data_IF_906630470473
#
_entry.id   IF_906630470473
#
_cell.length_a   1.000
_cell.length_b   1.000
_cell.length_c   1.000
_cell.angle_alpha   90.00
_cell.angle_beta   90.00
_cell.angle_gamma   90.00
#
_symmetry.space_group_name_H-M   'P 1'
#
loop_
_entity.id
_entity.type
_entity.pdbx_description
1 polymer ?
#
# COMPACT_ATOMS: atom_id res chain seq x y z
N UNK A 1 5.54 0.54 1.18
CA UNK A 1 5.21 0.16 0.04
C UNK A 1 3.91 0.60 -0.70
N UNK A 2 4.21 1.15 -2.21
CA UNK A 2 2.73 1.45 -2.79
C UNK A 2 2.47 0.70 -3.15
N UNK A 3 0.85 0.88 -3.14
CA UNK A 3 -0.51 0.24 -3.48
C UNK A 3 -1.16 0.68 -3.81
N UNK A 4 -2.28 0.21 -4.59
CA UNK A 4 -3.98 0.53 -5.06
C UNK A 4 -4.62 1.30 -4.06
N UNK A 5 -4.94 2.30 -4.14
CA UNK A 5 -5.76 2.95 -2.57
C UNK A 5 -7.36 2.84 -3.55
N UNK A 6 -8.17 1.51 -3.36
CA UNK A 6 -9.12 1.50 -3.69
C UNK A 6 -10.16 2.98 -3.19
N UNK A 7 -10.17 3.11 -2.36
CA UNK A 7 -10.68 4.87 -2.02
C UNK A 7 -10.37 6.00 -2.70
N UNK A 8 -9.23 5.97 -3.67
CA UNK A 8 -8.82 6.89 -4.49
C UNK A 8 -9.55 6.46 -6.07
N UNK A 9 -9.72 4.64 -6.43
CA UNK A 9 -10.48 4.35 -7.53
C UNK A 9 -11.67 4.47 -7.42
N UNK A 10 -12.22 4.41 -6.22
CA UNK A 10 -13.96 4.64 -6.21
C UNK A 10 -13.85 5.55 -5.13
N UNK A 11 -14.01 6.85 -5.09
CA UNK A 11 -14.17 7.53 -3.84
C UNK A 11 -15.78 7.84 -3.55
N UNK A 12 -16.87 7.64 -4.53
CA UNK A 12 -17.89 7.77 -3.94
C UNK A 12 -18.71 6.71 -4.54
N UNK A 13 -19.01 5.48 -3.52
CA UNK A 13 -19.83 4.39 -4.13
C UNK A 13 -21.43 5.06 -4.07
N UNK A 14 -21.81 5.93 -3.91
CA UNK A 14 -23.02 6.71 -4.53
C UNK A 14 -23.20 6.47 -6.15
N UNK A 15 -21.82 6.44 -6.65
CA UNK A 15 -22.06 6.91 -8.27
C UNK A 15 -22.26 5.63 -8.80
N UNK A 16 -22.38 5.38 -10.28
CA UNK A 16 -22.52 4.16 -10.61
C UNK A 16 -21.09 3.94 -11.90
N UNK A 17 -21.18 2.82 -12.01
CA UNK A 17 -19.88 2.72 -13.09
C UNK A 17 -19.96 3.85 -14.45
N UNK A 18 -20.95 3.91 -14.89
CA UNK A 18 -21.52 4.48 -15.93
C UNK A 18 -21.38 6.23 -16.06
N UNK A 19 -21.27 6.32 -15.25
CA UNK A 19 -21.17 7.57 -14.57
C UNK A 19 -19.80 8.33 -14.06
N UNK A 20 -19.33 7.07 -13.72
CA UNK A 20 -17.75 7.20 -13.74
C UNK A 20 -17.16 7.14 -12.33
N UNK A 21 -17.75 6.16 -11.60
CA UNK A 21 -17.51 5.58 -10.38
C UNK A 21 -16.19 4.93 -10.08
N UNK A 22 -15.47 4.59 -11.44
CA UNK A 22 -13.91 3.99 -11.60
C UNK A 22 -13.38 5.22 -11.90
N UNK A 23 -12.84 6.00 -11.16
CA UNK A 23 -12.33 7.05 -11.64
C UNK A 23 -10.97 6.96 -12.33
N UNK A 24 -10.50 5.90 -12.92
CA UNK A 24 -9.51 5.56 -13.65
C UNK A 24 -9.99 5.30 -15.01
N UNK A 25 -11.09 4.93 -15.33
CA UNK A 25 -11.80 4.58 -16.35
C UNK A 25 -12.51 5.68 -16.78
N UNK A 26 -12.71 6.97 -15.73
CA UNK A 26 -13.93 7.55 -16.33
C UNK A 26 -15.56 7.53 -16.90
N UNK A 27 -16.21 8.53 -17.13
CA UNK A 27 -17.50 8.34 -17.72
C UNK A 27 -17.67 7.12 -18.86
N UNK A 28 -18.80 6.46 -18.85
CA UNK A 28 -18.70 4.96 -20.35
C UNK A 28 -18.59 6.16 -21.39
N UNK A 29 -17.59 4.33 -21.85
CA UNK A 29 -17.22 4.65 -23.46
C UNK A 29 -17.22 3.33 -24.28
N UNK A 30 -17.49 3.56 -24.99
CA UNK A 30 -17.90 2.42 -26.02
C UNK A 30 -16.20 1.69 -26.22
N UNK A 31 -15.92 1.14 -25.40
CA UNK A 31 -14.69 0.07 -24.98
C UNK A 31 -14.69 -0.87 -24.51
N UNK A 32 -14.02 -1.94 -24.68
CA UNK A 32 -14.11 -3.48 -24.28
C UNK A 32 -13.71 -3.81 -23.18
N UNK A 33 -13.41 -2.80 -22.33
CA UNK A 33 -13.61 -2.97 -20.60
C UNK A 33 -15.01 -2.54 -20.21
N UNK A 34 -15.50 -1.95 -20.55
CA UNK A 34 -17.02 -1.25 -20.47
C UNK A 34 -17.60 -2.93 -20.48
N UNK A 35 -18.09 -2.86 -22.08
CA UNK A 35 -18.46 -4.56 -21.91
C UNK A 35 -18.09 -5.57 -20.97
N UNK A 36 -17.09 -5.96 -20.83
CA UNK A 36 -16.53 -6.75 -19.75
C UNK A 36 -17.11 -6.41 -18.63
N UNK A 37 -17.19 -5.18 -17.80
CA UNK A 37 -17.74 -5.26 -16.42
C UNK A 37 -19.12 -5.10 -16.43
N UNK A 38 -19.78 -4.77 -17.90
CA UNK A 38 -21.48 -5.07 -17.98
C UNK A 38 -22.12 -6.39 -18.06
N UNK A 39 -21.16 -7.08 -18.89
CA UNK A 39 -21.32 -8.85 -18.34
C UNK A 39 -20.81 -9.36 -17.41
N UNK A 40 -19.97 -8.93 -16.40
CA UNK A 40 -19.55 -9.44 -15.19
C UNK A 40 -21.30 -8.80 -14.42
N UNK A 41 -21.54 -7.46 -14.32
CA UNK A 41 -22.45 -7.21 -13.80
C UNK A 41 -24.03 -7.82 -13.67
N UNK A 42 -24.18 -8.15 -15.10
CA UNK A 42 -25.25 -9.12 -15.43
C UNK A 42 -25.38 -10.22 -14.91
N UNK A 43 -24.29 -10.93 -14.68
CA UNK A 43 -24.31 -12.25 -13.92
C UNK A 43 -25.10 -12.31 -12.46
N UNK A 44 -25.01 -11.05 -12.04
CA UNK A 44 -25.46 -10.57 -10.44
C UNK A 44 -26.76 -9.63 -10.68
N UNK A 45 -27.50 -9.81 -11.68
CA UNK A 45 -28.92 -8.96 -12.18
C UNK A 45 -28.62 -7.42 -11.84
N UNK A 46 -27.39 -6.94 -12.33
CA UNK A 46 -26.68 -5.57 -12.10
C UNK A 46 -26.59 -5.23 -13.01
N UNK A 47 -26.41 -3.82 -13.84
CA UNK A 47 -25.64 -3.29 -15.14
C UNK A 47 -24.97 -1.83 -14.56
N UNK A 48 -24.36 -1.03 -15.67
CA UNK A 48 -23.47 0.21 -15.39
C UNK A 48 -24.26 1.11 -14.72
N UNK A 49 -25.68 1.22 -14.91
CA UNK A 49 -26.07 2.08 -13.99
C UNK A 49 -26.04 1.94 -12.96
N UNK A 50 -25.96 0.82 -11.71
CA UNK A 50 -26.43 0.17 -10.40
C UNK A 50 -25.53 0.98 -9.73
N UNK A 51 -25.79 2.12 -8.69
CA UNK A 51 -24.70 2.30 -7.94
C UNK A 51 -24.11 1.93 -7.05
N UNK A 52 -22.66 1.83 -7.31
CA UNK A 52 -21.63 1.00 -6.66
C UNK A 52 -21.62 0.04 -5.44
N UNK A 53 -22.51 1.04 -4.27
CA UNK A 53 -23.04 0.24 -3.20
C UNK A 53 -23.20 -0.43 -2.93
N UNK A 54 -24.98 -0.49 -4.09
CA UNK A 54 -25.66 -1.22 -4.48
C UNK A 54 -25.36 -2.93 -5.69
N UNK A 55 -23.92 -3.01 -5.75
CA UNK A 55 -23.52 -3.73 -6.32
C UNK A 55 -22.78 -5.35 -5.34
N UNK A 56 -23.34 -6.35 -5.71
CA UNK A 56 -22.36 -7.72 -4.94
C UNK A 56 -21.17 -7.75 -4.86
N UNK A 57 -21.35 -7.98 -3.38
CA UNK A 57 -19.50 -7.96 -3.35
C UNK A 57 -18.26 -8.83 -3.82
N UNK A 58 -19.39 -9.68 -4.10
CA UNK A 58 -18.94 -11.32 -5.71
C UNK A 58 -18.32 -10.12 -6.80
N UNK A 59 -19.17 -9.75 -7.00
CA UNK A 59 -19.16 -8.79 -7.97
C UNK A 59 -18.00 -7.58 -8.15
N UNK A 60 -18.01 -7.00 -6.97
CA UNK A 60 -17.10 -5.90 -7.53
C UNK A 60 -15.76 -6.82 -7.08
N UNK A 61 -15.22 -7.85 -6.41
CA UNK A 61 -14.21 -8.57 -6.53
C UNK A 61 -13.72 -8.67 -8.08
N UNK A 62 -14.75 -9.37 -8.69
CA UNK A 62 -14.75 -9.63 -10.08
C UNK A 62 -13.88 -8.51 -10.75
N UNK A 63 -14.98 -7.22 -10.88
CA UNK A 63 -14.63 -6.04 -11.59
C UNK A 63 -12.88 -5.90 -10.64
N UNK A 64 -12.71 -5.63 -9.51
CA UNK A 64 -11.35 -5.07 -8.85
C UNK A 64 -9.87 -5.94 -9.26
N UNK A 65 -10.39 -7.91 -9.00
CA UNK A 65 -9.18 -8.69 -9.16
C UNK A 65 -9.51 -9.39 -10.41
N UNK A 66 -10.52 -9.68 -11.07
CA UNK A 66 -10.42 -10.33 -12.32
C UNK A 66 -11.69 -11.47 -12.21
N UNK A 67 -12.02 -11.71 -13.47
CA UNK A 67 -12.76 -13.34 -13.40
C UNK A 67 -12.16 -14.00 -13.10
N UNK A 68 -12.44 -15.25 -12.93
CA UNK A 68 -11.61 -16.61 -13.01
C UNK A 68 -12.47 -17.13 -14.13
N UNK A 69 -13.49 -16.98 -14.89
CA UNK A 69 -13.88 -17.33 -15.91
C UNK A 69 -13.58 -16.26 -17.13
N UNK A 70 -13.84 -16.66 -18.57
CA UNK A 70 -13.61 -15.87 -19.81
C UNK A 70 -14.90 -15.29 -19.60
N UNK A 71 -14.77 -14.25 -19.64
CA UNK A 71 -16.23 -13.35 -19.89
C UNK A 71 -17.21 -13.06 -21.24
N UNK A 72 -18.15 -13.45 -21.29
CA UNK A 72 -19.31 -13.39 -22.79
C UNK A 72 -19.22 -11.85 -23.01
N UNK A 73 -18.59 -11.92 -24.27
CA UNK A 73 -19.28 -10.07 -24.46
C UNK A 73 -20.28 -10.81 -25.43
N UNK A 74 -21.25 -9.24 -25.72
CA UNK A 74 -22.64 -8.89 -26.38
C UNK A 74 -22.37 -9.22 -28.08
N UNK A 75 -22.44 -10.33 -28.76
CA UNK A 75 -22.13 -10.69 -29.85
C UNK A 75 -22.29 -9.06 -30.86
N UNK A 76 -23.51 -8.65 -30.38
CA UNK A 76 -23.87 -7.05 -30.68
C UNK A 76 -23.15 -6.05 -31.02
N UNK A 77 -22.05 -6.36 -29.74
CA UNK A 77 -21.10 -5.01 -29.52
C UNK A 77 -19.78 -5.36 -30.50
N UNK A 78 -19.04 -6.24 -30.90
CA UNK A 78 -18.62 -6.80 -31.59
C UNK A 78 -18.58 -7.41 -33.01
N UNK A 79 -20.07 -6.96 -33.57
CA UNK A 79 -20.79 -7.12 -34.90
C UNK A 79 -20.08 -8.58 -34.98
N UNK A 80 -20.10 -9.48 -34.77
CA UNK A 80 -19.85 -11.20 -34.75
C UNK A 80 -21.25 -11.77 -34.84
N UNK A 81 -21.16 -13.12 -35.36
CA UNK A 81 -22.09 -14.45 -35.65
C UNK A 81 -21.82 -15.16 -34.34
N UNK A 82 -20.19 -15.43 -33.82
CA UNK A 82 -19.75 -16.09 -32.67
C UNK A 82 -20.16 -15.46 -31.25
N UNK A 83 -19.96 -16.76 -30.22
CA UNK A 83 -19.85 -16.13 -28.94
C UNK A 83 -18.41 -15.57 -28.89
N UNK A 84 -18.21 -14.65 -28.05
CA UNK A 84 -16.83 -14.08 -27.99
C UNK A 84 -16.81 -13.94 -26.31
N UNK A 85 -15.22 -14.88 -26.12
CA UNK A 85 -14.93 -15.43 -24.57
C UNK A 85 -13.54 -14.29 -24.25
N UNK A 86 -13.52 -13.45 -23.52
CA UNK A 86 -12.07 -12.69 -22.84
C UNK A 86 -12.09 -12.46 -21.88
N UNK A 87 -10.47 -13.25 -21.87
CA UNK A 87 -10.07 -12.93 -20.17
C UNK A 87 -10.50 -11.23 -19.42
N UNK A 88 -10.86 -11.38 -18.41
CA UNK A 88 -10.90 -9.77 -18.03
C UNK A 88 -9.69 -9.82 -16.47
N UNK A 89 -8.55 -9.11 -16.14
CA UNK A 89 -8.09 -9.57 -15.32
C UNK A 89 -7.70 -8.29 -14.00
N UNK A 90 -9.14 -7.51 -14.27
CA UNK A 90 -9.80 -6.66 -12.80
C UNK A 90 -8.66 -5.16 -13.53
N UNK A 91 -9.65 -4.21 -13.04
CA UNK A 91 -9.19 -3.20 -12.92
C UNK A 91 -7.90 -2.52 -12.10
N UNK A 92 -7.37 -3.54 -11.18
CA UNK A 92 -6.61 -3.68 -10.34
C UNK A 92 -4.72 -3.94 -11.21
N UNK A 93 -5.18 -5.07 -12.12
CA UNK A 93 -3.86 -5.46 -13.02
C UNK A 93 -3.91 -4.20 -13.83
N UNK A 94 -5.36 -3.99 -14.54
CA UNK A 94 -5.17 -2.73 -15.49
C UNK A 94 -4.65 -1.33 -15.00
N UNK A 95 -4.71 -1.13 -13.87
CA UNK A 95 -4.01 0.03 -13.24
C UNK A 95 -2.22 -0.11 -13.23
N UNK A 96 -2.10 -1.55 -12.88
CA UNK A 96 -0.66 -1.90 -12.86
C UNK A 96 0.32 -1.53 -14.31
N UNK A 97 -0.32 -2.23 -15.17
CA UNK A 97 -0.24 -2.84 -16.16
C UNK A 97 0.40 -1.25 -16.70
N UNK A 98 -0.73 -0.38 -16.69
CA UNK A 98 -0.84 1.33 -17.11
C UNK A 98 0.64 1.54 -16.51
N UNK A 99 1.28 1.28 -15.03
CA UNK A 99 2.55 1.64 -14.58
C UNK A 99 3.77 1.71 -15.21
N UNK A 100 3.63 0.19 -15.70
CA UNK A 100 4.67 -0.68 -16.01
C UNK A 100 5.28 -0.55 -17.26
N UNK A 101 3.66 0.14 -17.90
CA UNK A 101 3.99 0.45 -19.80
C UNK A 101 4.37 1.65 -20.20
N UNK A 102 3.79 2.39 -19.42
CA UNK A 102 3.73 3.78 -19.58
C UNK A 102 5.33 4.20 -19.28
N UNK A 103 5.92 4.13 -20.06
CA UNK A 103 6.95 5.48 -19.50
C UNK A 103 7.00 6.88 -19.56
N UNK A 104 5.86 7.34 -20.38
CA UNK A 104 5.51 8.98 -20.17
C UNK A 104 5.24 9.07 -19.13
N UNK A 105 6.23 10.81 -18.42
CA UNK A 105 5.84 11.32 -17.04
C UNK A 105 4.73 11.70 -16.72
N UNK A 106 3.94 11.85 -17.86
CA UNK A 106 2.32 11.80 -17.61
C UNK A 106 1.45 10.84 -17.36
N UNK A 107 1.39 9.41 -17.68
CA UNK A 107 1.15 7.89 -17.35
C UNK A 107 1.29 7.50 -15.88
N UNK A 108 3.23 8.05 -15.59
CA UNK A 108 3.31 7.86 -13.85
C UNK A 108 2.54 8.68 -13.35
N UNK A 109 2.40 10.13 -13.68
CA UNK A 109 1.86 11.42 -12.88
C UNK A 109 0.36 11.05 -12.50
N UNK A 110 -0.65 10.33 -13.36
CA UNK A 110 -1.67 10.11 -13.64
C UNK A 110 -1.90 8.35 -12.36
N UNK A 111 -1.17 7.69 -12.87
CA UNK A 111 -1.25 6.54 -11.98
C UNK A 111 -0.92 6.71 -10.45
N UNK A 112 0.10 7.63 -10.30
CA UNK A 112 0.28 7.90 -8.83
C UNK A 112 -0.34 8.30 -8.28
N UNK A 113 -1.75 9.00 -8.78
CA UNK A 113 -3.17 9.51 -7.82
C UNK A 113 -3.64 8.53 -7.36
N UNK A 114 -3.48 7.00 -7.85
CA UNK A 114 -4.47 6.46 -7.74
C UNK A 114 -3.43 4.96 -6.53
N UNK A 115 -2.08 5.67 -6.13
CA UNK A 115 -1.35 5.00 -5.13
C UNK A 115 -1.63 5.22 -3.67
N UNK A 116 -1.75 4.58 -2.99
CA UNK A 116 -1.70 5.12 -1.41
C UNK A 116 -0.36 4.49 -0.86
N UNK A 117 -0.04 4.57 0.61
CA UNK A 117 0.69 3.94 0.94
C UNK A 117 0.32 2.31 2.16
N UNK A 118 0.81 1.68 1.85
CA UNK A 118 0.91 0.11 2.70
C UNK A 118 1.87 -0.42 3.41
N UNK A 119 1.50 -1.01 4.37
CA UNK A 119 2.26 -1.05 5.26
C UNK A 119 3.06 -2.72 4.15
N UNK A 120 4.25 -2.54 4.67
CA UNK A 120 4.93 -3.79 3.93
C UNK A 120 4.66 -5.29 4.47
N UNK A 121 3.81 -6.36 4.20
CA UNK A 121 3.48 -7.23 4.49
C UNK A 121 4.73 -8.09 4.88
N UNK A 122 5.82 -8.15 4.54
CA UNK A 122 7.52 -8.52 5.21
C UNK A 122 7.67 -7.74 6.00
N UNK A 123 7.73 -6.32 6.25
CA UNK A 123 9.39 -5.63 7.32
C UNK A 123 8.14 -5.33 7.90
N UNK A 124 6.51 -5.32 7.64
CA UNK A 124 5.64 -4.79 8.83
C UNK A 124 5.84 -3.16 9.37
N UNK A 125 6.48 -2.54 8.42
CA UNK A 125 7.05 -1.12 8.63
C UNK A 125 8.45 -1.15 9.25
N UNK A 126 8.92 -2.07 9.57
CA UNK A 126 10.46 -2.05 10.30
C UNK A 126 11.80 -1.68 9.23
N UNK A 127 11.36 -1.75 7.78
CA UNK A 127 12.30 -1.34 6.55
C UNK A 127 13.13 -2.15 6.71
N UNK A 128 13.56 -2.95 7.12
CA UNK A 128 15.05 -3.82 7.29
C UNK A 128 14.53 -5.45 7.00
N UNK A 129 14.99 -6.43 6.28
CA UNK A 129 15.28 -7.84 5.98
C UNK A 129 15.03 -8.11 7.28
N UNK A 130 14.89 -9.74 6.94
CA UNK A 130 14.24 -10.93 8.18
C UNK A 130 15.59 -10.99 9.07
N UNK A 131 16.50 -10.83 8.13
CA UNK A 131 18.17 -11.54 8.76
C UNK A 131 18.64 -10.20 9.50
N UNK A 132 18.60 -8.87 9.22
CA UNK A 132 18.78 -7.80 10.11
C UNK A 132 17.95 -7.52 11.73
N UNK A 133 16.89 -8.01 11.02
CA UNK A 133 15.87 -8.17 12.27
C UNK A 133 15.93 -9.39 13.35
N UNK A 134 16.55 -10.60 13.14
CA UNK A 134 17.17 -11.50 13.89
C UNK A 134 18.13 -11.30 14.74
N UNK A 135 18.72 -10.52 14.60
CA UNK A 135 20.03 -9.88 15.86
C UNK A 135 19.65 -9.30 16.68
N UNK A 136 19.90 -9.33 17.88
CA UNK A 136 19.29 -9.47 18.91
C UNK A 136 20.91 -8.72 20.18
N UNK A 137 20.39 -7.58 20.75
CA UNK A 137 21.30 -7.01 21.78
C UNK A 137 20.93 -7.28 23.07
N UNK A 138 21.29 -7.71 24.17
CA UNK A 138 20.67 -8.18 24.92
C UNK A 138 19.12 -8.22 24.98
N UNK A 139 18.12 -8.32 25.51
CA UNK A 139 16.49 -8.18 25.11
C UNK A 139 16.08 -8.12 23.35
N UNK A 140 16.75 -7.04 23.23
CA UNK A 140 15.94 -6.22 21.99
C UNK A 140 16.81 -6.54 20.87
N UNK A 141 16.20 -6.34 19.87
CA UNK A 141 16.43 -6.08 17.95
C UNK A 141 16.64 -4.80 17.77
N UNK A 142 17.65 -4.05 17.13
CA UNK A 142 17.11 -3.13 16.19
C UNK A 142 15.89 -2.52 15.85
N UNK A 143 14.90 -2.65 15.63
CA UNK A 143 13.22 -2.30 15.61
C UNK A 143 12.93 -1.98 16.31
N UNK A 144 12.94 -3.26 17.25
CA UNK A 144 12.70 -2.64 18.72
C UNK A 144 13.28 -1.97 19.81
N UNK A 145 14.82 -1.66 19.55
CA UNK A 145 15.03 -0.13 20.21
C UNK A 145 14.69 0.85 19.31
N UNK A 146 14.77 0.93 18.00
CA UNK A 146 13.90 2.22 17.18
C UNK A 146 12.72 2.37 17.50
N UNK A 147 12.07 1.66 18.14
CA UNK A 147 10.31 1.52 17.85
C UNK A 147 10.36 2.39 19.55
N UNK A 148 11.42 2.30 20.35
CA UNK A 148 11.16 3.12 21.90
C UNK A 148 11.00 4.47 21.90
N UNK A 149 10.31 5.33 22.49
CA UNK A 149 10.62 6.31 22.76
C UNK A 149 12.08 6.72 23.35
N UNK A 150 12.21 7.96 22.96
CA UNK A 150 13.97 8.65 24.01
C UNK A 150 14.03 8.77 25.04
N UNK A 151 13.33 8.51 25.65
CA UNK A 151 13.31 8.05 27.61
C UNK A 151 13.60 7.14 27.84
N UNK A 152 12.85 5.75 27.26
CA UNK A 152 12.94 4.49 27.39
C UNK A 152 14.35 4.00 27.01
N UNK A 153 14.72 4.44 25.44
CA UNK A 153 15.96 4.60 24.26
C UNK A 153 16.61 4.69 25.87
N UNK A 154 16.91 5.87 26.19
CA UNK A 154 17.98 6.55 27.23
C UNK A 154 18.47 5.12 28.54
N UNK A 155 17.25 5.16 28.96
CA UNK A 155 17.06 3.71 29.79
C UNK A 155 17.75 2.26 29.61
N UNK A 156 17.22 1.80 28.30
CA UNK A 156 17.78 0.70 27.73
C UNK A 156 19.47 0.96 27.43
N UNK A 157 19.97 2.06 27.13
CA UNK A 157 21.72 2.24 26.71
C UNK A 157 22.23 2.69 28.03
N UNK A 158 21.61 3.10 29.00
CA UNK A 158 22.18 2.59 30.15
C UNK A 158 22.68 1.70 31.23
N UNK A 159 21.86 0.33 30.54
CA UNK A 159 22.09 -1.09 31.13
C UNK A 159 22.38 -2.04 30.10
N UNK A 160 22.20 -1.16 28.68
CA UNK A 160 22.79 -2.80 27.55
C UNK A 160 23.86 -3.16 27.74
N UNK A 161 25.24 -2.46 28.57
CA UNK A 161 26.66 -2.36 28.02
C UNK A 161 26.77 -4.26 29.45
N UNK A 162 25.84 -3.65 30.44
CA UNK A 162 25.88 -4.89 31.67
C UNK A 162 25.65 -6.39 31.56
N UNK A 163 24.72 -5.95 30.05
CA UNK A 163 24.57 -7.37 29.23
C UNK A 163 24.88 -8.08 27.88
N UNK A 164 26.42 -7.19 27.73
CA UNK A 164 27.12 -7.49 26.64
C UNK A 164 28.37 -8.32 27.09
N UNK A 165 28.99 -8.98 26.18
CA UNK A 165 30.48 -9.66 26.38
C UNK A 165 31.40 -8.83 26.57
N UNK A 166 32.32 -9.16 27.54
CA UNK A 166 33.64 -8.03 27.19
C UNK A 166 33.87 -7.79 25.82
N UNK A 167 34.15 -8.55 24.84
CA UNK A 167 34.67 -8.02 23.60
C UNK A 167 33.67 -7.05 23.03
N UNK A 168 32.31 -7.72 23.05
CA UNK A 168 31.37 -6.49 22.92
C UNK A 168 31.13 -5.15 22.97
N UNK A 169 31.48 -5.08 24.41
CA UNK A 169 31.59 -3.92 24.99
C UNK A 169 32.92 -3.19 24.81
N UNK A 170 33.81 -3.57 24.14
CA UNK A 170 35.53 -2.87 23.50
C UNK A 170 34.71 -2.92 22.34
N UNK A 171 34.22 -3.42 21.31
CA UNK A 171 33.94 -2.66 20.46
C UNK A 171 32.38 -1.64 20.48
N UNK A 172 31.49 -2.01 20.69
CA UNK A 172 30.42 -0.90 21.21
C UNK A 172 30.66 0.35 21.84
N UNK A 173 31.42 0.46 23.04
CA UNK A 173 31.85 1.01 24.21
C UNK A 173 31.71 2.86 23.38
N UNK A 174 32.81 3.24 21.94
CA UNK A 174 33.05 4.41 21.52
C UNK A 174 31.28 4.85 21.08
N UNK A 175 30.48 3.87 19.99
CA UNK A 175 29.75 4.00 19.81
C UNK A 175 28.78 4.23 20.34
N UNK A 176 28.39 3.58 21.55
CA UNK A 176 27.26 3.57 22.60
C UNK A 176 27.35 5.37 23.54
N UNK A 177 28.89 5.48 23.48
CA UNK A 177 29.25 6.85 24.35
C UNK A 177 28.09 8.18 23.45
N UNK A 178 28.30 7.82 21.88
CA UNK A 178 28.53 8.87 20.48
C UNK A 178 26.41 8.67 20.63
N UNK A 179 25.96 7.48 20.73
CA UNK A 179 24.40 7.35 20.64
C UNK A 179 23.91 8.52 21.99
N UNK A 180 24.33 7.51 23.53
CA UNK A 180 23.98 8.37 24.68
C UNK A 180 24.03 10.03 24.36
N UNK A 181 25.22 10.16 24.24
CA UNK A 181 25.45 11.41 23.62
C UNK A 181 24.40 12.38 23.08
N UNK A 182 23.92 11.97 21.47
CA UNK A 182 22.90 12.19 20.66
C UNK A 182 21.31 12.34 21.34
N UNK A 183 21.06 10.78 22.53
CA UNK A 183 20.14 11.11 22.50
C UNK A 183 19.35 11.48 23.84
N UNK A 184 20.66 12.53 24.67
CA UNK A 184 20.52 13.19 25.64
C UNK A 184 20.49 14.66 24.82
N UNK A 185 20.62 14.68 24.13
CA UNK A 185 20.77 16.17 23.35
C UNK A 185 18.99 16.69 23.20
N UNK A 186 18.08 15.11 22.03
CA UNK A 186 16.78 14.93 21.95
C UNK A 186 16.13 15.67 23.21
N UNK A 187 16.53 14.98 24.55
CA UNK A 187 16.04 15.01 25.64
C UNK A 187 15.88 16.52 26.50
N UNK A 188 17.12 17.15 26.26
CA UNK A 188 17.46 18.39 26.24
C UNK A 188 16.37 19.95 25.29
N UNK A 189 16.43 19.47 24.39
CA UNK A 189 15.17 20.05 23.17
C UNK A 189 14.34 19.56 23.24
N UNK A 190 13.42 18.53 24.46
CA UNK A 190 12.01 18.26 24.79
C UNK A 190 11.33 17.37 23.32
N UNK A 191 12.19 16.55 22.86
CA UNK A 191 12.02 15.21 21.79
C UNK A 191 11.68 14.36 22.60
N UNK A 192 11.44 14.22 24.25
CA UNK A 192 11.12 12.56 24.44
C UNK A 192 10.19 11.99 24.51
N UNK A 193 9.08 12.30 23.84
CA UNK A 193 7.65 11.25 23.05
C UNK A 193 8.09 11.14 21.64
N UNK A 194 9.16 11.31 20.53
CA UNK A 194 9.53 10.90 20.08
C UNK A 194 10.23 8.94 19.53
N UNK A 195 10.26 8.51 18.75
CA UNK A 195 11.03 7.53 18.70
C UNK A 195 11.49 7.61 17.52
N UNK A 196 13.09 6.67 17.22
CA UNK A 196 13.61 6.92 16.13
C UNK A 196 12.88 6.28 14.54
N UNK A 197 12.00 5.27 15.03
CA UNK A 197 11.54 5.19 13.75
C UNK A 197 10.75 6.09 13.46
N UNK A 198 10.05 6.86 13.70
CA UNK A 198 8.99 7.92 13.27
C UNK A 198 8.87 8.47 12.09
N UNK A 199 8.42 8.52 11.23
CA UNK A 199 8.61 8.74 9.88
C UNK A 199 7.96 10.35 10.01
N UNK A 200 9.55 11.18 9.37
CA UNK A 200 9.56 12.35 8.94
C UNK A 200 8.38 12.79 8.30
N UNK A 201 7.51 12.92 7.21
CA UNK A 201 6.52 13.06 7.26
C UNK A 201 5.01 13.01 8.39
N UNK A 202 5.33 12.53 9.39
CA UNK A 202 4.21 12.80 10.40
C UNK A 202 4.73 13.81 11.69
N UNK A 203 5.75 14.26 11.24
CA UNK A 203 6.53 15.67 12.52
C UNK A 203 5.50 16.37 11.89
N UNK A 204 4.53 17.44 12.93
CA UNK A 204 4.25 18.69 12.79
C UNK A 204 5.47 19.62 12.30
N UNK A 205 5.34 20.36 10.98
CA UNK A 205 6.75 21.18 11.07
C UNK A 205 5.92 22.04 11.47
N UNK A 206 7.06 23.11 12.68
CA UNK A 206 6.69 24.00 13.40
C UNK A 206 6.62 25.10 12.04
#
# INVERSE_FOLDING_TARGET
VSEIDLKRVIPDAKMNIHDGAIVPLGKYKNQMIFWQIDAILRKYDCDLKTPFKDIPQEAVDEILYGSLENVKIDRKLIHTSSDYFVAFDGIVKYLQTVMESDDSAAGKKWADQFLGTAVCPECKGQRLNQEARSYRIWDKNITEVADLDINDLKEWLEHVEEHMEPQQRKIAGEILKEIRTRVNFLLEVGLDYLSLNRQSATLSGG
#
